data_IF_851780956576
#
_entry.id   IF_851780956576
#
_cell.length_a   1.000
_cell.length_b   1.000
_cell.length_c   1.000
_cell.angle_alpha   90.00
_cell.angle_beta   90.00
_cell.angle_gamma   90.00
#
_symmetry.space_group_name_H-M   'P 1'
#
loop_
_entity.id
_entity.type
_entity.pdbx_description
1 polymer ?
#
# COMPACT_ATOMS: atom_id res chain seq x y z
N UNK A 1 -14.42 49.13 34.64
CA UNK A 1 -14.19 47.62 34.39
C UNK A 1 -15.15 47.30 33.48
N UNK A 2 -14.93 47.96 32.46
CA UNK A 2 -16.00 48.28 31.11
C UNK A 2 -15.73 48.02 29.94
N UNK A 3 -14.28 47.71 29.89
CA UNK A 3 -13.57 48.09 28.16
C UNK A 3 -13.04 46.66 27.86
N UNK A 4 -12.95 45.20 28.80
CA UNK A 4 -12.53 44.20 28.48
C UNK A 4 -13.35 43.21 27.65
N UNK A 5 -14.54 43.59 27.34
CA UNK A 5 -16.04 42.82 27.16
C UNK A 5 -16.48 42.96 25.73
N UNK A 6 -15.84 43.92 25.18
CA UNK A 6 -15.99 44.24 23.71
C UNK A 6 -15.37 43.67 22.69
N UNK A 7 -14.19 43.20 22.97
CA UNK A 7 -12.90 42.83 21.98
C UNK A 7 -13.42 41.22 22.06
N UNK A 8 -14.21 40.33 22.75
CA UNK A 8 -14.43 39.20 22.54
C UNK A 8 -15.75 39.00 21.21
N UNK A 9 -16.22 39.93 21.32
CA UNK A 9 -17.52 39.94 20.13
C UNK A 9 -17.34 39.53 18.54
N UNK A 10 -15.90 40.02 18.30
CA UNK A 10 -15.28 40.09 16.79
C UNK A 10 -14.68 39.19 16.07
N UNK A 11 -14.80 38.28 16.96
CA UNK A 11 -14.32 36.89 16.77
C UNK A 11 -15.19 35.54 15.96
N UNK A 12 -16.21 35.87 15.73
CA UNK A 12 -17.30 35.24 14.90
C UNK A 12 -17.66 35.26 13.88
N UNK A 13 -16.95 35.98 12.92
CA UNK A 13 -17.46 36.61 11.48
C UNK A 13 -16.62 35.67 10.45
N UNK A 14 -16.84 34.21 10.43
CA UNK A 14 -15.67 33.44 8.72
C UNK A 14 -16.52 34.19 7.96
N UNK A 15 -15.79 34.21 6.60
CA UNK A 15 -16.28 34.92 5.48
C UNK A 15 -17.63 34.12 5.13
N UNK A 16 -18.35 34.72 4.32
CA UNK A 16 -19.56 34.52 3.67
C UNK A 16 -19.17 33.92 2.56
N UNK A 17 -19.53 32.44 2.43
CA UNK A 17 -19.52 31.84 0.89
C UNK A 17 -20.98 32.26 -0.03
N UNK A 18 -20.46 32.75 -1.07
CA UNK A 18 -21.57 34.21 -2.02
C UNK A 18 -22.42 32.72 -2.48
N UNK A 19 -22.93 31.72 -2.47
CA UNK A 19 -23.60 30.71 -2.60
C UNK A 19 -24.41 29.64 -1.70
N UNK A 20 -24.27 30.28 -0.59
CA UNK A 20 -25.25 29.72 0.52
C UNK A 20 -26.80 30.97 0.68
N UNK A 21 -27.81 30.59 0.72
CA UNK A 21 -29.04 31.06 0.82
C UNK A 21 -28.71 31.60 2.90
N UNK A 22 -28.86 32.88 3.22
CA UNK A 22 -28.83 33.36 4.12
C UNK A 22 -29.82 32.54 5.58
N UNK A 23 -29.21 32.18 6.27
CA UNK A 23 -30.79 31.68 7.19
C UNK A 23 -31.69 32.73 7.20
N UNK A 24 -33.26 32.76 7.66
CA UNK A 24 -33.61 33.62 7.90
C UNK A 24 -33.51 34.28 8.92
N UNK A 25 -33.30 35.95 8.39
CA UNK A 25 -33.14 36.86 9.49
C UNK A 25 -33.97 36.18 10.79
N UNK A 26 -33.60 36.26 12.02
CA UNK A 26 -34.64 35.97 13.27
C UNK A 26 -35.14 37.82 13.09
N UNK A 27 -36.58 37.54 12.84
CA UNK A 27 -37.26 38.58 12.97
C UNK A 27 -36.99 39.19 14.20
N UNK A 28 -36.54 39.83 14.85
CA UNK A 28 -36.76 39.75 16.37
C UNK A 28 -38.45 41.20 16.47
N UNK A 29 -39.36 39.79 16.47
CA UNK A 29 -40.49 40.84 17.31
C UNK A 29 -40.01 41.19 18.61
N UNK A 30 -40.06 42.55 18.48
CA UNK A 30 -40.10 43.68 18.85
C UNK A 30 -41.50 43.91 20.04
N UNK A 31 -41.65 42.35 20.73
CA UNK A 31 -42.64 42.60 21.77
C UNK A 31 -42.45 43.03 22.69
N UNK A 32 -43.33 44.44 23.09
CA UNK A 32 -43.70 45.03 23.58
C UNK A 32 -43.08 44.32 25.08
N UNK A 33 -42.06 45.67 26.09
CA UNK A 33 -41.73 45.54 27.28
C UNK A 33 -42.77 44.96 28.19
N UNK A 34 -42.34 44.13 29.19
CA UNK A 34 -43.58 43.56 30.18
C UNK A 34 -43.27 44.96 31.01
N UNK A 35 -44.87 45.36 31.77
CA UNK A 35 -44.87 46.83 32.15
C UNK A 35 -44.75 46.21 33.84
N UNK A 36 -44.99 45.20 34.33
CA UNK A 36 -44.99 44.22 35.45
C UNK A 36 -44.30 42.76 35.55
N UNK A 37 -43.70 42.97 36.66
CA UNK A 37 -42.47 41.89 37.13
C UNK A 37 -43.31 40.70 36.96
N UNK A 38 -44.44 40.02 36.95
CA UNK A 38 -45.37 39.05 36.37
C UNK A 38 -45.33 38.78 35.43
N UNK A 39 -45.07 39.93 34.10
CA UNK A 39 -45.30 39.79 33.05
C UNK A 39 -44.14 39.30 32.66
N UNK A 40 -42.66 39.85 33.11
CA UNK A 40 -41.73 39.47 32.79
C UNK A 40 -41.32 38.23 33.07
N UNK A 41 -41.48 37.60 34.23
CA UNK A 41 -41.30 36.19 34.48
C UNK A 41 -42.67 35.36 33.82
N UNK A 42 -43.75 35.66 33.40
CA UNK A 42 -44.58 35.00 32.43
C UNK A 42 -43.74 34.62 30.95
N UNK A 43 -43.36 36.31 30.20
CA UNK A 43 -42.42 36.23 29.50
C UNK A 43 -40.80 35.43 29.51
N UNK A 44 -40.42 35.06 30.63
CA UNK A 44 -39.35 34.52 30.55
C UNK A 44 -39.86 32.82 30.55
N UNK A 45 -40.72 32.42 31.23
CA UNK A 45 -41.69 30.72 31.42
C UNK A 45 -41.62 30.90 30.16
N UNK A 46 -41.84 31.31 29.09
CA UNK A 46 -42.73 30.94 27.89
C UNK A 46 -41.61 31.32 26.86
N UNK A 47 -40.39 31.58 26.59
CA UNK A 47 -39.22 32.14 26.23
C UNK A 47 -38.64 30.50 26.57
N UNK A 48 -38.19 30.53 27.86
CA UNK A 48 -37.32 28.87 27.96
C UNK A 48 -39.10 28.03 27.81
N UNK A 49 -40.00 27.71 27.33
CA UNK A 49 -40.65 26.68 27.03
C UNK A 49 -40.34 26.47 25.86
N UNK A 50 -40.88 27.30 25.17
CA UNK A 50 -40.04 27.56 23.64
C UNK A 50 -38.81 26.88 23.57
N UNK A 51 -38.32 27.60 23.86
CA UNK A 51 -36.13 26.75 23.63
C UNK A 51 -36.31 25.28 24.16
N UNK A 52 -36.48 25.35 25.04
CA UNK A 52 -36.97 23.89 25.37
C UNK A 52 -37.61 22.70 24.35
N UNK A 53 -38.66 23.30 23.85
CA UNK A 53 -39.67 22.38 22.60
C UNK A 53 -38.53 22.81 21.67
N UNK A 54 -38.24 23.57 21.61
CA UNK A 54 -37.36 23.94 19.87
C UNK A 54 -36.04 22.97 20.07
N UNK A 55 -35.50 22.77 21.03
CA UNK A 55 -34.21 21.95 21.48
C UNK A 55 -34.56 20.70 21.48
N UNK A 56 -35.84 20.10 21.67
CA UNK A 56 -36.25 18.84 22.03
C UNK A 56 -36.98 18.39 20.54
N UNK A 57 -37.22 19.56 19.67
CA UNK A 57 -37.07 19.17 18.06
C UNK A 57 -36.05 18.81 17.65
N UNK A 58 -35.30 19.50 17.84
CA UNK A 58 -33.79 19.46 16.81
C UNK A 58 -33.60 18.30 17.31
N UNK A 59 -33.40 17.97 18.54
CA UNK A 59 -32.64 16.83 19.16
C UNK A 59 -33.28 15.27 18.82
N UNK A 60 -34.50 15.61 17.99
CA UNK A 60 -35.67 14.22 17.68
C UNK A 60 -35.24 14.33 16.48
N UNK A 61 -34.82 15.37 15.54
CA UNK A 61 -34.46 15.51 14.31
C UNK A 61 -33.03 15.31 13.85
N UNK A 62 -31.93 15.52 15.05
CA UNK A 62 -30.68 15.01 15.03
C UNK A 62 -30.79 13.22 15.37
N UNK A 63 -31.92 12.56 16.18
CA UNK A 63 -31.92 11.21 16.23
C UNK A 63 -31.79 10.79 14.74
N UNK A 64 -32.90 11.09 13.14
CA UNK A 64 -32.84 10.50 12.66
C UNK A 64 -31.50 10.42 11.93
N UNK A 65 -30.39 11.27 11.70
CA UNK A 65 -28.95 10.86 11.34
C UNK A 65 -27.97 10.42 11.88
N UNK A 66 -28.77 9.78 13.51
CA UNK A 66 -27.95 8.67 14.28
C UNK A 66 -27.34 7.58 13.20
N UNK A 67 -26.01 7.60 13.36
CA UNK A 67 -25.17 6.21 12.36
C UNK A 67 -25.35 6.68 10.76
N UNK A 68 -25.61 8.18 10.80
CA UNK A 68 -25.37 8.62 9.36
C UNK A 68 -23.82 8.83 9.38
N UNK A 69 -22.45 9.02 8.41
CA UNK A 69 -21.84 9.65 8.44
C UNK A 69 -21.90 10.85 7.73
N UNK A 70 -21.31 11.88 8.44
CA UNK A 70 -21.31 13.32 7.42
C UNK A 70 -21.21 13.66 6.23
N UNK A 71 -21.18 13.18 5.27
CA UNK A 71 -20.66 13.80 3.76
C UNK A 71 -20.16 14.76 4.08
N UNK A 72 -19.36 15.45 3.33
CA UNK A 72 -18.86 16.99 2.80
C UNK A 72 -17.99 17.13 1.76
N UNK A 73 -18.57 18.14 1.06
CA UNK A 73 -17.06 18.61 0.08
C UNK A 73 -15.93 18.82 0.77
N UNK A 74 -14.63 18.19 0.17
CA UNK A 74 -12.85 18.69 0.53
C UNK A 74 -12.51 19.47 -0.66
N UNK A 75 -11.62 20.30 -0.57
CA UNK A 75 -10.96 20.84 -1.63
C UNK A 75 -9.59 19.71 -1.50
N UNK A 76 -9.46 19.18 -2.38
CA UNK A 76 -8.82 17.96 -2.73
C UNK A 76 -7.34 18.25 -2.29
N UNK A 77 -6.78 19.52 -2.60
CA UNK A 77 -5.38 19.80 -1.40
C UNK A 77 -5.33 19.88 -0.23
N UNK A 78 -6.57 19.50 0.24
CA UNK A 78 -6.27 19.78 1.86
C UNK A 78 -6.39 17.99 2.16
N UNK A 79 -6.36 16.87 1.54
CA UNK A 79 -6.72 15.68 1.38
C UNK A 79 -5.36 15.46 0.80
N UNK A 80 -4.19 14.56 2.01
CA UNK A 80 -3.42 14.35 1.56
C UNK A 80 -3.49 12.55 1.90
N UNK A 81 -2.55 11.73 1.08
CA UNK A 81 -2.31 10.10 0.88
C UNK A 81 -1.88 9.87 2.09
N UNK A 82 -2.21 8.66 2.52
CA UNK A 82 -2.01 7.68 3.69
C UNK A 82 -0.67 7.53 3.50
N UNK A 83 0.08 7.28 4.90
CA UNK A 83 1.59 6.76 4.58
C UNK A 83 1.17 5.04 4.43
N UNK A 84 0.12 4.18 4.55
CA UNK A 84 -0.36 2.91 4.49
C UNK A 84 -0.72 2.64 3.15
N UNK A 85 -0.78 4.02 2.41
CA UNK A 85 -1.01 3.31 0.70
C UNK A 85 -0.12 3.02 -0.19
N UNK A 86 -0.61 1.85 -0.31
CA UNK A 86 -0.06 0.44 -1.32
C UNK A 86 -0.22 0.99 -2.74
N UNK A 87 -0.86 2.27 -3.08
CA UNK A 87 -1.09 1.99 -4.59
C UNK A 87 0.56 2.85 -5.10
N UNK A 88 0.50 1.54 -5.95
CA UNK A 88 1.79 1.89 -6.89
C UNK A 88 1.15 3.31 -7.94
N UNK A 89 1.83 3.77 -8.52
CA UNK A 89 2.01 5.33 -9.81
C UNK A 89 1.23 4.97 -10.73
N UNK A 90 1.42 3.89 -11.19
CA UNK A 90 0.55 3.27 -12.60
C UNK A 90 -0.68 2.83 -12.25
N UNK A 91 -1.07 2.78 -10.74
CA UNK A 91 -2.70 3.00 -10.95
C UNK A 91 -3.14 4.28 -11.07
N UNK A 92 -2.63 5.13 -11.29
CA UNK A 92 -3.23 6.20 -11.84
C UNK A 92 -3.18 6.92 -13.17
N UNK A 93 -2.96 5.97 -14.01
CA UNK A 93 -2.35 5.83 -15.53
C UNK A 93 -3.00 4.64 -16.18
N UNK A 94 -3.47 5.02 -17.31
CA UNK A 94 -3.96 4.27 -18.15
C UNK A 94 -5.83 4.41 -18.57
N UNK A 95 -6.47 3.34 -19.63
CA UNK A 95 -7.85 3.71 -19.56
C UNK A 95 -8.74 3.54 -18.73
N UNK A 96 -8.47 2.87 -17.94
CA UNK A 96 -9.40 2.49 -16.92
C UNK A 96 -9.53 4.17 -16.01
N UNK A 97 -8.51 4.67 -15.53
CA UNK A 97 -8.20 6.16 -14.55
C UNK A 97 -9.09 6.87 -15.92
N UNK A 98 -8.44 7.26 -16.55
CA UNK A 98 -9.13 8.29 -17.90
C UNK A 98 -10.51 7.85 -17.86
N UNK A 99 -10.93 7.17 -18.20
CA UNK A 99 -12.43 6.83 -17.94
C UNK A 99 -12.99 7.00 -16.66
N UNK A 100 -12.54 7.02 -15.01
CA UNK A 100 -13.12 7.45 -14.25
C UNK A 100 -12.68 8.62 -13.79
N UNK A 101 -12.18 9.31 -14.52
CA UNK A 101 -12.32 10.64 -14.65
C UNK A 101 -12.96 11.81 -15.41
N UNK A 102 -13.01 10.66 -16.64
CA UNK A 102 -14.32 11.25 -17.90
C UNK A 102 -15.87 11.29 -16.79
N UNK A 103 -15.88 10.14 -16.20
CA UNK A 103 -17.19 9.99 -15.60
C UNK A 103 -17.29 11.04 -14.74
N UNK A 104 -16.48 11.64 -13.55
CA UNK A 104 -16.30 12.22 -12.45
C UNK A 104 -16.93 13.41 -12.95
N UNK A 105 -15.88 13.91 -14.13
CA UNK A 105 -16.26 15.33 -14.42
C UNK A 105 -17.98 15.54 -15.54
N UNK A 106 -18.10 14.21 -16.10
CA UNK A 106 -19.69 14.79 -16.54
C UNK A 106 -20.49 14.50 -15.79
N UNK A 107 -20.00 14.35 -14.70
CA UNK A 107 -21.13 14.27 -12.88
C UNK A 107 -21.23 15.31 -12.08
N UNK A 108 -20.02 16.49 -12.76
CA UNK A 108 -19.46 17.68 -11.99
C UNK A 108 -19.16 16.99 -10.47
N UNK A 109 -18.17 15.94 -10.41
CA UNK A 109 -17.80 15.06 -9.22
C UNK A 109 -17.33 14.28 -9.08
N UNK A 110 -17.24 13.42 -7.77
CA UNK A 110 -17.48 11.83 -7.38
C UNK A 110 -18.69 11.85 -6.46
N UNK A 111 -19.65 10.83 -7.30
CA UNK A 111 -21.16 10.15 -6.92
C UNK A 111 -20.85 9.56 -5.55
N UNK A 112 -19.88 8.91 -5.68
CA UNK A 112 -19.45 8.04 -4.76
C UNK A 112 -18.43 8.64 -3.68
N UNK A 113 -18.60 8.48 -2.20
CA UNK A 113 -17.61 9.40 -1.70
C UNK A 113 -16.09 9.00 -1.31
N UNK A 114 -15.59 9.62 -0.88
CA UNK A 114 -13.67 8.90 -0.36
C UNK A 114 -14.28 8.74 1.05
N UNK A 115 -13.54 8.49 1.63
CA UNK A 115 -13.31 8.43 3.26
C UNK A 115 -12.32 8.84 3.72
N UNK A 116 -12.68 9.68 4.63
CA UNK A 116 -10.77 10.57 5.05
C UNK A 116 -11.06 10.59 7.06
N UNK A 117 -9.99 10.57 7.40
CA UNK A 117 -10.09 10.86 8.57
C UNK A 117 -9.35 12.55 8.99
N UNK A 118 -9.70 13.24 10.16
CA UNK A 118 -8.86 14.56 10.25
C UNK A 118 -7.60 13.84 10.82
N UNK A 119 -6.62 14.76 10.60
CA UNK A 119 -5.23 15.10 11.35
C UNK A 119 -5.35 15.86 12.26
N UNK A 120 -4.76 15.01 13.17
CA UNK A 120 -4.81 15.86 14.88
C UNK A 120 -4.11 16.98 14.75
N UNK A 121 -2.65 16.46 13.84
CA UNK A 121 -1.68 17.36 13.50
C UNK A 121 -1.39 18.67 13.19
N UNK A 122 -2.38 18.35 12.40
CA UNK A 122 -2.77 19.47 10.96
C UNK A 122 -4.04 19.93 11.12
N UNK A 123 -4.63 20.95 11.98
CA UNK A 123 -5.92 21.25 12.30
C UNK A 123 -6.43 21.22 10.39
N UNK A 124 -7.67 21.31 10.24
CA UNK A 124 -7.80 21.51 8.63
C UNK A 124 -7.35 20.42 7.58
N UNK A 125 -6.85 19.38 7.92
CA UNK A 125 -6.36 18.70 6.80
C UNK A 125 -6.87 17.34 7.05
N UNK A 126 -6.97 16.67 6.12
CA UNK A 126 -7.72 15.32 5.78
C UNK A 126 -6.35 14.26 5.66
N UNK A 127 -6.42 12.78 5.80
CA UNK A 127 -5.93 11.52 5.16
C UNK A 127 -6.62 10.78 4.64
N UNK A 128 -6.76 10.03 3.62
CA UNK A 128 -7.19 9.38 3.22
C UNK A 128 -7.40 8.31 3.46
N UNK A 129 -8.12 7.40 3.81
CA UNK A 129 -8.94 6.01 4.30
C UNK A 129 -8.88 4.86 3.02
N UNK A 130 -10.17 5.46 2.36
CA UNK A 130 -10.39 4.33 1.09
C UNK A 130 -10.83 5.87 0.00
N UNK A 131 -10.68 5.61 -1.55
CA UNK A 131 -10.99 6.36 -2.58
C UNK A 131 -9.80 7.01 -3.65
N UNK A 132 -8.78 6.87 -2.76
CA UNK A 132 -7.37 7.60 -3.43
C UNK A 132 -7.36 7.93 -4.88
N UNK A 133 -7.83 6.93 -6.18
CA UNK A 133 -8.51 6.99 -7.47
C UNK A 133 -9.24 8.34 -7.68
N UNK A 134 -10.53 8.32 -6.83
CA UNK A 134 -11.34 9.26 -6.85
C UNK A 134 -10.76 10.28 -6.52
N UNK A 135 -10.13 10.87 -5.39
CA UNK A 135 -9.59 11.43 -5.20
C UNK A 135 -8.60 12.62 -5.82
N UNK A 136 -7.55 11.63 -6.51
CA UNK A 136 -6.65 11.78 -8.11
C UNK A 136 -7.46 12.79 -8.79
N UNK A 137 -8.52 11.68 -9.37
CA UNK A 137 -9.28 12.55 -10.52
C UNK A 137 -9.72 13.99 -10.16
N UNK A 138 -10.33 13.87 -9.12
CA UNK A 138 -10.78 15.21 -8.57
C UNK A 138 -9.67 16.26 -8.86
N UNK A 139 -8.44 16.08 -7.82
CA UNK A 139 -7.44 16.86 -7.89
C UNK A 139 -6.64 17.48 -9.29
N UNK A 140 -6.86 16.52 -9.99
CA UNK A 140 -6.47 16.92 -11.69
C UNK A 140 -7.62 17.52 -12.22
N UNK A 141 -8.63 17.40 -12.13
CA UNK A 141 -10.00 17.75 -12.72
C UNK A 141 -10.37 19.15 -11.92
N UNK A 142 -9.40 19.70 -10.65
CA UNK A 142 -9.68 20.93 -9.89
C UNK A 142 -10.91 20.78 -9.28
N UNK A 143 -11.56 20.27 -9.25
CA UNK A 143 -13.12 20.05 -8.34
C UNK A 143 -12.85 19.31 -7.14
N UNK A 144 -14.03 20.18 -6.29
CA UNK A 144 -14.42 19.54 -4.97
C UNK A 144 -13.97 17.98 -4.96
N UNK A 145 -13.81 17.27 -3.48
CA UNK A 145 -13.95 15.61 -4.20
C UNK A 145 -15.56 15.31 -2.29
N UNK A 146 -16.03 15.00 -2.89
CA UNK A 146 -17.29 14.86 -1.66
C UNK A 146 -16.60 13.57 -0.89
N UNK A 147 -16.33 13.74 0.51
CA UNK A 147 -15.65 12.53 1.48
C UNK A 147 -16.84 12.48 2.68
N UNK A 148 -16.47 11.53 2.97
CA UNK A 148 -17.63 11.09 4.47
C UNK A 148 -15.59 11.36 5.01
N UNK A 149 -16.24 11.64 6.27
CA UNK A 149 -14.90 12.02 7.69
C UNK A 149 -15.78 10.71 8.22
N UNK A 150 -14.81 10.19 9.14
CA UNK A 150 -14.39 9.27 9.84
C UNK A 150 -13.08 9.87 10.95
N UNK A 151 -13.51 9.67 12.12
CA UNK A 151 -12.28 9.78 13.45
C UNK A 151 -11.78 8.38 13.28
N UNK A 152 -10.52 8.17 13.14
CA UNK A 152 -10.15 6.81 13.25
C UNK A 152 -8.36 6.85 14.06
N UNK A 153 -8.44 6.18 14.43
CA UNK A 153 -6.89 6.52 15.02
C UNK A 153 -5.71 5.92 14.11
N UNK A 154 -4.45 5.52 14.29
CA UNK A 154 -4.00 5.24 12.95
C UNK A 154 -4.01 3.72 13.20
N UNK A 155 -4.24 2.73 14.40
CA UNK A 155 -4.61 1.42 14.42
C UNK A 155 -5.22 1.17 13.26
N UNK A 156 -6.96 1.44 13.93
CA UNK A 156 -7.99 1.37 13.07
C UNK A 156 -7.68 1.44 11.63
N UNK A 157 -7.47 2.96 11.21
CA UNK A 157 -6.95 3.17 9.66
C UNK A 157 -6.13 2.07 8.87
N UNK A 158 -4.93 1.73 9.71
CA UNK A 158 -4.50 0.40 8.85
C UNK A 158 -5.34 -0.48 9.01
N UNK A 159 -6.01 -1.26 10.09
CA UNK A 159 -6.82 -2.67 9.59
C UNK A 159 -8.03 -2.00 8.52
N UNK A 160 -8.61 -0.98 8.50
CA UNK A 160 -9.54 -0.52 7.27
C UNK A 160 -8.98 -1.03 6.19
N UNK A 161 -7.73 -0.53 5.43
CA UNK A 161 -6.43 -0.08 4.54
C UNK A 161 -6.42 -1.54 4.36
N UNK A 162 -5.86 -2.50 5.36
CA UNK A 162 -5.94 -3.58 4.83
C UNK A 162 -6.89 -4.60 4.89
N UNK A 163 -8.03 -4.09 5.17
CA UNK A 163 -9.18 -4.88 4.98
C UNK A 163 -9.25 -4.53 3.10
N UNK A 164 -9.47 -3.41 2.98
CA UNK A 164 -9.25 -2.99 1.58
C UNK A 164 -8.57 -3.93 0.44
N UNK A 165 -7.19 -3.63 1.20
CA UNK A 165 -6.14 -4.10 0.11
C UNK A 165 -5.76 -5.92 0.11
N UNK A 166 -6.40 -6.31 0.50
CA UNK A 166 -7.02 -8.30 0.77
C UNK A 166 -7.61 -8.34 0.18
N UNK A 167 -8.77 -7.42 -0.48
CA UNK A 167 -10.25 -7.71 -1.38
C UNK A 167 -9.44 -7.25 -2.64
N UNK A 168 -7.87 -7.07 -3.10
CA UNK A 168 -7.85 -6.84 -4.18
C UNK A 168 -6.68 -7.98 -4.80
N UNK A 169 -7.02 -8.23 -6.06
CA UNK A 169 -6.21 -9.23 -6.44
C UNK A 169 -5.01 -9.32 -6.75
N UNK A 170 -4.63 -8.25 -6.87
CA UNK A 170 -3.21 -7.81 -7.42
C UNK A 170 -2.01 -7.74 -6.51
N UNK A 171 -2.51 -7.55 -4.94
CA UNK A 171 -1.66 -7.50 -4.54
C UNK A 171 -0.59 -8.51 -4.09
N UNK A 172 0.79 -8.40 -4.32
CA UNK A 172 2.02 -9.24 -3.96
C UNK A 172 2.34 -9.92 -2.75
N UNK A 173 3.14 -10.58 -2.48
CA UNK A 173 3.43 -11.62 -1.17
C UNK A 173 4.14 -10.33 -0.64
N UNK A 174 4.98 -9.56 -0.84
CA UNK A 174 6.35 -8.77 -0.71
C UNK A 174 5.20 -7.04 -0.40
N UNK A 175 4.29 -6.62 -0.96
CA UNK A 175 3.96 -5.94 -0.69
C UNK A 175 3.18 -5.58 1.34
N UNK A 176 2.42 -6.90 0.91
CA UNK A 176 1.52 -6.94 1.69
C UNK A 176 2.78 -7.29 3.61
N UNK A 177 4.02 -7.54 2.91
CA UNK A 177 4.93 -7.97 3.97
C UNK A 177 5.76 -7.10 4.55
N UNK A 178 6.10 -5.87 3.60
CA UNK A 178 6.55 -4.26 4.10
C UNK A 178 5.32 -3.60 4.48
N UNK A 179 4.24 -3.83 4.63
CA UNK A 179 3.09 -2.97 5.19
C UNK A 179 3.05 -3.45 6.32
N UNK A 180 2.57 -4.61 6.87
CA UNK A 180 2.77 -4.91 7.78
C UNK A 180 4.24 -5.35 8.83
N UNK A 181 5.49 -5.26 8.06
CA UNK A 181 6.41 -5.12 8.81
C UNK A 181 6.51 -3.48 9.26
N UNK A 182 6.11 -2.57 8.01
CA UNK A 182 6.02 -1.00 8.51
C UNK A 182 5.13 -0.96 10.12
N UNK A 183 4.03 -1.11 10.14
CA UNK A 183 2.90 -1.47 10.96
C UNK A 183 3.49 -2.06 12.64
N UNK A 184 4.14 -2.75 12.69
CA UNK A 184 4.97 -3.27 13.58
C UNK A 184 6.15 -2.88 14.15
N UNK A 185 7.00 -1.94 12.97
CA UNK A 185 7.84 -1.29 13.65
C UNK A 185 7.85 0.15 13.99
N UNK A 186 6.86 0.75 13.51
CA UNK A 186 6.30 1.87 13.83
C UNK A 186 5.14 1.87 15.43
N UNK A 187 5.39 0.50 15.90
CA UNK A 187 4.69 -0.02 16.86
C UNK A 187 3.13 0.21 17.11
N UNK A 188 2.74 -0.08 16.17
CA UNK A 188 1.32 0.33 16.03
C UNK A 188 0.53 -1.19 16.69
N UNK A 189 1.24 -2.16 16.79
CA UNK A 189 0.91 -3.63 17.12
C UNK A 189 2.02 -3.75 18.58
N UNK A 190 1.97 -4.40 19.81
CA UNK A 190 2.77 -4.92 20.45
C UNK A 190 2.88 -6.23 20.22
N UNK A 191 2.43 -6.85 19.23
CA UNK A 191 3.38 -8.38 18.99
C UNK A 191 2.69 -8.42 17.61
N UNK A 192 3.72 -9.56 16.76
CA UNK A 192 3.13 -9.95 15.72
C UNK A 192 1.87 -10.88 15.54
N UNK A 193 1.74 -11.67 16.98
CA UNK A 193 0.42 -12.24 17.20
C UNK A 193 -1.01 -11.38 17.55
N UNK A 194 -0.71 -9.87 18.10
CA UNK A 194 -1.86 -9.11 18.35
C UNK A 194 -2.33 -8.78 16.59
N UNK A 195 -1.23 -8.28 16.18
CA UNK A 195 -1.27 -8.17 14.40
C UNK A 195 -2.20 -8.65 13.99
N UNK A 196 -1.78 -10.19 13.62
CA UNK A 196 -2.51 -11.11 13.39
C UNK A 196 -3.67 -11.38 13.80
N UNK A 197 -4.17 -11.30 15.02
CA UNK A 197 -5.39 -11.40 15.70
C UNK A 197 -6.50 -9.92 15.49
N UNK A 198 -5.91 -8.77 15.41
CA UNK A 198 -6.93 -7.85 14.59
C UNK A 198 -7.00 -7.31 13.24
N UNK A 199 -6.16 -7.70 12.31
CA UNK A 199 -6.35 -7.72 11.06
C UNK A 199 -7.30 -9.04 10.41
N UNK A 200 -7.70 -10.05 11.51
CA UNK A 200 -7.79 -11.43 11.02
C UNK A 200 -7.18 -12.29 9.94
N UNK A 201 -5.76 -12.44 10.36
CA UNK A 201 -5.11 -13.62 9.04
C UNK A 201 -4.51 -14.30 10.14
N UNK A 202 -4.09 -15.87 9.79
CA UNK A 202 -3.16 -17.26 10.23
C UNK A 202 -2.04 -16.36 10.79
N UNK A 203 -1.63 -16.43 11.87
CA UNK A 203 -0.24 -16.26 12.12
C UNK A 203 0.65 -16.63 11.73
N UNK A 204 0.56 -17.99 10.94
CA UNK A 204 1.80 -18.26 10.16
C UNK A 204 1.76 -17.69 8.90
N UNK A 205 0.85 -17.26 8.27
CA UNK A 205 0.80 -16.56 7.28
C UNK A 205 1.23 -15.26 7.15
N UNK A 206 0.90 -14.37 8.15
CA UNK A 206 1.39 -13.01 8.99
C UNK A 206 3.11 -13.22 9.21
N UNK A 207 3.49 -14.37 9.47
CA UNK A 207 5.35 -14.85 9.92
C UNK A 207 6.06 -14.78 8.40
N UNK A 208 5.03 -15.79 7.49
CA UNK A 208 5.90 -15.78 6.25
C UNK A 208 5.85 -14.40 5.00
N UNK A 209 4.70 -13.28 5.80
CA UNK A 209 4.90 -12.07 5.07
C UNK A 209 5.63 -11.21 5.51
N UNK A 210 6.01 -11.28 6.76
CA UNK A 210 6.83 -10.54 7.77
C UNK A 210 8.73 -11.07 7.04
N UNK A 211 8.98 -12.56 7.17
CA UNK A 211 9.89 -13.04 6.74
C UNK A 211 10.19 -12.26 5.30
N UNK A 212 9.48 -12.54 4.12
CA UNK A 212 9.54 -11.59 2.61
C UNK A 212 10.33 -10.45 2.93
N UNK A 213 9.28 -9.88 3.62
CA UNK A 213 9.71 -8.13 3.94
C UNK A 213 10.85 -8.37 5.00
N UNK A 214 11.35 -8.82 5.08
CA UNK A 214 12.59 -8.86 6.35
C UNK A 214 14.00 -9.54 5.55
N UNK A 215 13.49 -9.78 4.25
CA UNK A 215 15.09 -10.63 3.87
C UNK A 215 15.90 -9.43 3.48
N UNK A 216 17.15 -9.66 3.41
CA UNK A 216 18.17 -8.70 3.08
C UNK A 216 18.23 -8.08 1.95
N UNK A 217 18.68 -6.68 2.03
CA UNK A 217 18.04 -5.81 0.40
C UNK A 217 19.32 -6.51 -0.71
N UNK A 218 20.34 -7.14 -0.61
CA UNK A 218 20.82 -7.73 -1.46
C UNK A 218 20.10 -9.19 -1.88
N UNK A 219 19.62 -9.85 -1.24
CA UNK A 219 19.07 -10.90 -1.84
C UNK A 219 17.38 -10.42 -2.22
N UNK A 220 16.92 -9.47 -2.01
CA UNK A 220 15.55 -8.62 -2.55
C UNK A 220 16.57 -8.05 -4.21
N UNK A 221 17.53 -7.69 -3.73
CA UNK A 221 17.93 -6.47 -5.13
C UNK A 221 17.99 -7.86 -6.36
N UNK A 222 18.61 -8.92 -5.94
CA UNK A 222 18.65 -9.94 -6.89
C UNK A 222 18.21 -10.50 -7.70
N UNK A 223 16.34 -10.82 -7.43
CA UNK A 223 15.35 -10.66 -8.47
C UNK A 223 15.27 -9.56 -8.84
N UNK A 224 14.47 -9.81 -10.22
CA UNK A 224 14.08 -8.44 -11.17
C UNK A 224 13.31 -7.48 -10.43
N UNK A 225 12.53 -7.63 -9.60
CA UNK A 225 11.57 -7.17 -8.83
C UNK A 225 11.59 -7.87 -7.46
N UNK A 226 11.43 -7.33 -6.16
CA UNK A 226 11.18 -8.00 -4.83
C UNK A 226 9.42 -8.49 -4.96
N UNK A 227 8.32 -7.93 -5.82
CA UNK A 227 7.31 -8.39 -5.84
C UNK A 227 6.80 -9.89 -6.95
N UNK A 228 7.99 -10.17 -7.68
CA UNK A 228 8.52 -12.04 -7.93
C UNK A 228 8.55 -12.79 -6.67
N UNK A 229 8.57 -12.71 -5.64
CA UNK A 229 8.71 -13.25 -4.32
C UNK A 229 7.56 -13.94 -4.10
N UNK A 230 7.60 -15.41 -3.97
CA UNK A 230 6.48 -15.97 -3.26
C UNK A 230 6.42 -16.29 -1.93
N UNK A 231 5.22 -16.82 -0.94
CA UNK A 231 5.30 -17.02 0.45
C UNK A 231 5.83 -18.56 0.12
N UNK A 232 5.80 -19.80 -0.99
CA UNK A 232 6.72 -21.09 -0.58
C UNK A 232 8.27 -20.33 -0.57
N UNK A 233 8.87 -20.06 -1.47
CA UNK A 233 10.26 -19.53 -1.32
C UNK A 233 10.72 -19.06 0.45
N UNK A 234 9.62 -18.59 0.92
CA UNK A 234 10.06 -18.32 2.37
C UNK A 234 11.00 -18.85 3.03
N UNK A 235 10.65 -19.95 3.57
CA UNK A 235 11.47 -21.30 4.54
C UNK A 235 12.18 -21.67 3.90
N UNK A 236 12.74 -21.73 2.47
CA UNK A 236 13.82 -22.34 1.88
C UNK A 236 14.84 -21.09 2.02
N UNK A 237 14.59 -19.94 1.73
CA UNK A 237 15.63 -18.83 1.61
C UNK A 237 16.35 -18.08 3.00
N UNK A 238 15.02 -18.19 3.99
CA UNK A 238 15.30 -17.95 5.20
C UNK A 238 16.18 -19.37 5.93
N UNK A 239 16.52 -20.76 5.68
CA UNK A 239 16.85 -21.61 5.58
C UNK A 239 18.55 -21.84 5.42
N UNK A 240 18.59 -20.86 4.04
CA UNK A 240 19.43 -20.95 3.54
C UNK A 240 20.34 -19.80 4.12
N UNK A 241 19.51 -18.15 4.69
CA UNK A 241 20.30 -17.78 5.01
C UNK A 241 20.73 -17.81 6.53
N UNK A 242 20.17 -18.40 6.99
CA UNK A 242 20.32 -19.20 8.81
C UNK A 242 21.72 -19.89 8.62
N UNK A 243 22.04 -20.83 7.31
CA UNK A 243 23.15 -21.67 7.20
C UNK A 243 24.05 -20.96 6.67
N UNK A 244 24.60 -20.24 5.88
CA UNK A 244 25.75 -20.11 5.14
C UNK A 244 25.38 -18.27 4.99
N UNK A 245 24.95 -17.11 5.71
CA UNK A 245 24.61 -15.34 5.26
C UNK A 245 25.79 -15.32 4.68
N UNK A 246 26.68 -15.10 4.32
CA UNK A 246 27.84 -14.45 3.52
C UNK A 246 27.89 -15.06 2.33
N UNK A 247 27.96 -16.86 2.57
CA UNK A 247 27.77 -17.33 0.90
C UNK A 247 26.68 -16.67 -0.32
N UNK A 248 24.77 -16.69 0.78
CA UNK A 248 24.08 -16.35 0.25
C UNK A 248 24.22 -14.47 -0.01
N UNK A 249 24.42 -13.94 0.58
CA UNK A 249 24.22 -12.49 0.64
C UNK A 249 25.80 -11.83 -0.86
N UNK A 250 26.88 -13.37 -0.75
CA UNK A 250 27.95 -12.71 -2.23
C UNK A 250 27.17 -13.06 -3.45
N UNK A 251 26.25 -14.39 -3.26
CA UNK A 251 25.85 -14.64 -4.41
C UNK A 251 24.89 -13.63 -4.91
N UNK A 252 23.86 -13.49 -4.27
CA UNK A 252 22.74 -11.92 -4.71
C UNK A 252 23.52 -11.10 -4.81
N UNK A 253 24.83 -10.65 -4.45
CA UNK A 253 25.41 -9.33 -5.40
C UNK A 253 26.06 -9.57 -6.35
N UNK A 254 26.31 -11.02 -6.61
CA UNK A 254 26.95 -11.57 -8.23
C UNK A 254 25.92 -11.75 -9.28
N UNK A 255 24.91 -12.09 -8.69
CA UNK A 255 23.70 -12.43 -9.35
C UNK A 255 22.87 -10.92 -9.93
N UNK A 256 22.85 -9.64 -9.18
CA UNK A 256 22.20 -8.68 -9.44
C UNK A 256 23.49 -7.96 -10.45
N UNK A 257 24.51 -8.20 -10.64
CA UNK A 257 25.32 -7.74 -11.39
C UNK A 257 25.49 -8.36 -12.92
N UNK A 258 24.51 -9.45 -12.91
CA UNK A 258 24.51 -10.24 -14.22
C UNK A 258 23.86 -9.45 -15.47
N UNK A 259 24.48 -9.68 -16.20
CA UNK A 259 23.35 -8.97 -17.85
C UNK A 259 23.15 -10.07 -19.07
N UNK A 260 21.64 -10.76 -19.10
CA UNK A 260 21.22 -10.09 -18.96
C UNK A 260 20.74 -10.82 -17.38
N UNK A 261 20.18 -10.45 -16.67
CA UNK A 261 19.44 -10.83 -15.07
C UNK A 261 18.75 -12.40 -15.32
N UNK A 262 18.91 -13.97 -14.52
CA UNK A 262 18.68 -14.42 -14.39
C UNK A 262 16.97 -14.44 -13.74
N UNK A 263 16.44 -15.64 -14.55
CA UNK A 263 14.59 -15.52 -13.96
C UNK A 263 14.69 -15.75 -12.54
N UNK A 264 13.03 -15.07 -12.26
CA UNK A 264 13.52 -15.17 -10.62
C UNK A 264 13.89 -16.59 -9.92
N UNK A 265 12.87 -17.46 -10.73
CA UNK A 265 13.38 -19.04 -10.48
C UNK A 265 14.61 -19.54 -10.43
N UNK A 266 15.42 -19.20 -11.05
CA UNK A 266 16.62 -19.31 -11.18
C UNK A 266 17.40 -18.22 -10.35
N UNK A 267 17.46 -17.45 -9.92
CA UNK A 267 18.20 -16.38 -8.92
C UNK A 267 17.20 -17.63 -7.74
N UNK A 268 16.25 -17.70 -7.22
CA UNK A 268 16.39 -18.66 -6.04
C UNK A 268 17.08 -20.12 -5.98
N UNK A 269 16.91 -20.61 -7.06
CA UNK A 269 17.75 -21.94 -7.21
C UNK A 269 19.67 -21.77 -7.49
N UNK A 270 20.04 -20.78 -7.47
CA UNK A 270 21.21 -20.68 -7.35
C UNK A 270 21.43 -20.20 -5.60
N UNK A 271 20.61 -19.06 -5.06
CA UNK A 271 20.61 -19.02 -3.77
C UNK A 271 20.69 -19.82 -2.38
N UNK A 272 19.47 -20.79 -3.17
CA UNK A 272 19.45 -22.50 -2.48
C UNK A 272 20.48 -22.87 -2.58
N UNK A 273 21.42 -23.27 -3.39
CA UNK A 273 22.24 -24.68 -4.20
C UNK A 273 23.65 -24.10 -3.53
N UNK A 274 24.00 -22.85 -3.43
CA UNK A 274 25.33 -22.14 -3.44
C UNK A 274 26.34 -22.21 -4.59
N UNK A 275 25.58 -22.77 -5.54
CA UNK A 275 25.61 -23.39 -7.05
C UNK A 275 25.60 -21.75 -8.35
N UNK A 276 25.84 -20.84 -7.18
CA UNK A 276 25.92 -19.97 -8.75
C UNK A 276 27.03 -20.79 -9.67
N UNK A 277 26.52 -21.05 -11.10
CA UNK A 277 27.05 -21.03 -11.91
C UNK A 277 27.67 -19.83 -12.52
N UNK A 278 28.68 -19.13 -11.08
CA UNK A 278 29.83 -18.32 -11.36
C UNK A 278 30.23 -18.85 -12.78
N UNK A 279 30.45 -18.43 -14.02
CA UNK A 279 31.76 -18.57 -14.79
C UNK A 279 32.92 -18.61 -13.80
N UNK A 280 32.80 -19.80 -13.55
CA UNK A 280 34.47 -19.94 -12.50
C UNK A 280 35.20 -19.50 -13.80
N UNK A 281 36.05 -18.18 -13.49
CA UNK A 281 36.75 -17.33 -14.13
C UNK A 281 38.58 -19.20 -14.57
N UNK A 282 37.93 -19.93 -14.30
CA UNK A 282 39.05 -21.39 -14.56
C UNK A 282 38.27 -22.27 -14.98
N UNK A 283 36.96 -22.81 -15.49
CA UNK A 283 36.31 -23.79 -16.07
C UNK A 283 36.03 -23.36 -17.93
N UNK A 284 37.10 -23.54 -18.48
CA UNK A 284 36.88 -23.08 -19.68
C UNK A 284 36.20 -23.80 -20.56
N UNK A 285 34.79 -23.25 -20.77
CA UNK A 285 33.64 -24.17 -21.65
C UNK A 285 33.94 -23.89 -22.78
N UNK A 286 34.70 -25.04 -23.35
CA UNK A 286 34.99 -24.54 -25.12
C UNK A 286 33.41 -25.31 -25.99
N UNK A 287 33.40 -24.46 -26.92
CA UNK A 287 32.26 -24.66 -27.83
C UNK A 287 33.09 -25.30 -29.45
N UNK A 288 33.06 -26.21 -29.65
CA UNK A 288 33.70 -26.86 -30.83
C UNK A 288 32.57 -27.16 -31.79
N UNK A 289 32.44 -26.28 -32.44
CA UNK A 289 31.86 -26.42 -33.63
C UNK A 289 32.18 -27.75 -34.68
N UNK A 290 31.45 -28.37 -35.28
CA UNK A 290 31.27 -29.44 -35.70
C UNK A 290 30.58 -29.16 -37.28
N UNK A 291 31.05 -29.68 -37.96
CA UNK A 291 30.60 -29.37 -39.77
C UNK A 291 28.93 -30.11 -39.92
N UNK A 292 28.10 -29.24 -40.20
CA UNK A 292 26.13 -29.91 -40.12
C UNK A 292 25.99 -29.24 -38.99
N UNK A 293 26.08 -28.64 -38.22
CA UNK A 293 25.69 -27.43 -37.26
C UNK A 293 25.67 -28.25 -35.80
N UNK A 294 25.95 -29.35 -35.95
CA UNK A 294 26.57 -30.09 -34.67
C UNK A 294 27.79 -29.44 -33.78
N UNK A 295 27.40 -29.52 -32.53
CA UNK A 295 27.90 -28.75 -31.32
C UNK A 295 28.66 -29.48 -30.35
N UNK A 296 29.87 -29.43 -29.98
CA UNK A 296 30.14 -30.32 -28.45
C UNK A 296 30.81 -28.92 -27.59
N UNK A 297 29.59 -29.29 -26.67
CA UNK A 297 30.65 -28.32 -25.10
C UNK A 297 31.55 -29.28 -24.45
N UNK A 298 32.37 -28.83 -24.43
CA UNK A 298 33.67 -29.23 -23.66
C UNK A 298 33.73 -28.47 -21.96
N UNK A 299 34.02 -28.83 -21.07
CA UNK A 299 34.05 -27.86 -19.91
C UNK A 299 35.18 -28.87 -19.08
N UNK A 300 36.13 -27.75 -18.56
CA UNK A 300 37.19 -28.57 -17.66
C UNK A 300 37.47 -27.62 -16.26
N UNK A 301 37.05 -28.78 -15.59
CA UNK A 301 36.88 -27.83 -14.49
C UNK A 301 38.70 -28.63 -13.47
N UNK A 302 39.37 -27.70 -13.66
CA UNK A 302 40.94 -28.02 -12.94
C UNK A 302 40.94 -28.07 -11.17
N UNK A 303 40.02 -27.71 -10.53
CA UNK A 303 40.21 -28.03 -9.56
C UNK A 303 39.62 -29.83 -8.81
N UNK A 304 38.75 -30.10 -9.85
CA UNK A 304 38.18 -31.77 -9.54
C UNK A 304 39.13 -32.06 -10.47
N UNK A 305 39.79 -31.48 -11.33
CA UNK A 305 40.60 -32.31 -12.67
C UNK A 305 39.53 -33.45 -13.62
N UNK A 306 38.21 -33.04 -13.68
CA UNK A 306 37.50 -33.38 -14.18
C UNK A 306 37.02 -32.83 -15.48
N UNK A 307 37.02 -33.36 -16.65
CA UNK A 307 36.33 -32.93 -18.19
C UNK A 307 34.74 -33.45 -18.30
N UNK A 308 33.88 -32.74 -19.01
CA UNK A 308 32.61 -33.14 -19.07
C UNK A 308 32.30 -32.84 -20.38
N UNK A 309 31.92 -33.48 -21.17
CA UNK A 309 31.86 -33.67 -22.65
C UNK A 309 30.72 -33.62 -23.19
N UNK A 310 30.02 -32.52 -23.38
CA UNK A 310 28.23 -32.87 -24.01
C UNK A 310 28.02 -33.10 -25.00
N UNK A 311 27.83 -34.09 -25.83
CA UNK A 311 27.96 -33.78 -27.25
C UNK A 311 25.97 -34.06 -27.51
N UNK A 312 25.77 -33.25 -28.96
CA UNK A 312 23.95 -33.66 -28.77
C UNK A 312 24.27 -34.00 -30.35
N UNK A 313 23.11 -34.98 -30.86
CA UNK A 313 22.94 -35.09 -32.10
C UNK A 313 23.88 -36.11 -32.83
N UNK A 314 24.46 -37.12 -31.91
CA UNK A 314 25.28 -37.78 -32.69
C UNK A 314 24.66 -39.40 -33.50
N UNK A 315 25.32 -39.34 -34.58
CA UNK A 315 25.01 -40.36 -35.29
C UNK A 315 25.55 -41.67 -34.47
N UNK A 316 24.90 -42.94 -34.27
CA UNK A 316 25.04 -43.74 -33.82
C UNK A 316 26.30 -45.00 -34.09
N UNK A 317 26.44 -44.72 -35.21
CA UNK A 317 27.77 -44.79 -36.01
C UNK A 317 29.15 -44.56 -35.38
N UNK A 318 29.69 -42.95 -34.70
CA UNK A 318 29.85 -42.42 -34.06
C UNK A 318 29.97 -42.70 -32.27
N UNK A 319 29.06 -43.34 -31.73
CA UNK A 319 29.39 -43.28 -30.51
C UNK A 319 30.53 -44.48 -30.36
N UNK A 320 30.65 -45.27 -31.15
CA UNK A 320 31.70 -46.44 -30.64
C UNK A 320 33.13 -45.81 -31.05
N UNK A 321 33.53 -45.09 -32.13
CA UNK A 321 34.55 -44.13 -32.35
C UNK A 321 35.31 -43.02 -30.93
N UNK A 322 34.04 -42.91 -30.51
CA UNK A 322 34.15 -41.41 -29.15
C UNK A 322 34.11 -42.50 -27.91
N UNK A 323 33.33 -43.51 -28.05
CA UNK A 323 34.06 -44.18 -26.91
C UNK A 323 35.16 -44.82 -26.80
N UNK A 324 35.80 -45.60 -28.42
CA UNK A 324 37.55 -46.09 -28.47
C UNK A 324 38.44 -45.17 -28.06
N UNK A 325 37.93 -43.81 -28.33
CA UNK A 325 39.00 -42.65 -28.40
C UNK A 325 38.62 -42.17 -26.58
N UNK A 326 38.11 -42.00 -26.17
CA UNK A 326 37.85 -41.43 -24.21
C UNK A 326 38.97 -43.14 -24.03
N UNK A 327 38.73 -44.29 -24.45
CA UNK A 327 38.97 -45.34 -23.88
C UNK A 327 40.75 -45.42 -23.82
N UNK A 328 41.21 -45.01 -24.84
CA UNK A 328 42.39 -44.68 -25.38
C UNK A 328 43.07 -43.48 -24.05
N UNK A 329 42.28 -42.48 -23.99
CA UNK A 329 42.63 -41.26 -23.20
C UNK A 329 42.32 -41.75 -22.19
N UNK A 330 42.22 -43.01 -21.18
CA UNK A 330 41.92 -43.05 -19.79
C UNK A 330 42.70 -44.01 -19.71
N UNK A 331 44.00 -44.80 -20.60
CA UNK A 331 44.54 -45.81 -20.49
C UNK A 331 44.09 -47.24 -20.89
#
# INVERSE_FOLDING_TARGET
MGKKLLAKAGLVLAPRDPGNPAPPALVREEGARPKTAIGAMAQFTDRQSHAIKEAGLLKEQLKEFDGILPTRRLAPALVGRSRWANRHALSFKGPEFEALKADISAQGGNVQPITVRRLVESPGKYEIIFGHRRHQACLELGIDVLAIIEDLDDKHLFIEMDRENRQRKDLRPYEIGAMYAQAFDEGLFSSARRLAEEVGIDHSQLSKALSLARLPTDVLLAFHSPLDLQYRWVADLTSALQTDPEQVLSLARAIREEVPRPASAEVLKRLLTGRGTVPHSGSSVEVIAGTGGRKAKVAFDPKKRTVRIDLAHIDPAKYAEIKAALQKLLG
#
